data_IF_402458015209
#
_entry.id   IF_402458015209
#
_cell.length_a   1.000
_cell.length_b   1.000
_cell.length_c   1.000
_cell.angle_alpha   90.00
_cell.angle_beta   90.00
_cell.angle_gamma   90.00
#
_symmetry.space_group_name_H-M   'P 1'
#
loop_
_entity.id
_entity.type
_entity.pdbx_description
1 polymer ?
#
# COMPACT_ATOMS: atom_id res chain seq x y z
N UNK A 1 -11.75 24.07 6.13
CA UNK A 1 -11.67 22.56 5.30
C UNK A 1 -10.24 22.71 4.05
N UNK A 2 -9.84 21.44 3.85
CA UNK A 2 -9.35 21.49 2.67
C UNK A 2 -9.44 21.66 1.59
N UNK A 3 -9.45 23.20 0.65
CA UNK A 3 -10.27 23.21 -0.43
C UNK A 3 -9.20 22.83 -1.54
N UNK A 4 -9.07 21.44 -2.23
CA UNK A 4 -8.73 21.21 -3.42
C UNK A 4 -9.31 22.06 -4.74
N UNK A 5 -8.35 22.25 -5.70
CA UNK A 5 -9.13 23.52 -6.73
C UNK A 5 -10.23 22.31 -7.64
N UNK A 6 -9.57 21.03 -7.46
CA UNK A 6 -10.24 19.76 -8.78
C UNK A 6 -10.70 18.76 -8.05
N UNK A 7 -11.77 18.15 -8.83
CA UNK A 7 -12.12 16.67 -8.49
C UNK A 7 -11.45 15.26 -8.28
N UNK A 8 -10.46 16.09 -9.32
CA UNK A 8 -9.87 15.00 -10.03
C UNK A 8 -8.34 15.65 -10.48
N UNK A 9 -7.08 14.40 -10.74
CA UNK A 9 -6.05 14.58 -11.08
C UNK A 9 -5.04 15.09 -9.38
N UNK A 10 -3.80 15.57 -9.30
CA UNK A 10 -3.54 16.07 -8.05
C UNK A 10 -3.92 16.38 -7.18
N UNK A 11 -4.34 16.63 -5.98
CA UNK A 11 -3.97 14.81 -5.27
C UNK A 11 -4.54 13.63 -5.15
N UNK A 12 -5.66 13.34 -5.84
CA UNK A 12 -6.17 12.31 -5.69
C UNK A 12 -5.91 11.42 -6.59
N UNK A 13 -4.76 10.85 -6.40
CA UNK A 13 -4.46 9.27 -7.34
C UNK A 13 -5.38 8.33 -6.63
N UNK A 14 -6.17 7.53 -7.69
CA UNK A 14 -7.22 6.48 -7.03
C UNK A 14 -6.48 5.10 -6.96
N UNK A 15 -4.88 4.97 -6.77
CA UNK A 15 -4.53 3.79 -6.91
C UNK A 15 -3.71 3.97 -5.57
N UNK A 16 -3.57 5.28 -4.99
CA UNK A 16 -3.37 5.32 -3.60
C UNK A 16 -4.53 4.98 -2.14
N UNK A 17 -4.73 4.04 -1.94
CA UNK A 17 -5.27 3.24 -0.90
C UNK A 17 -5.32 3.92 0.62
N UNK A 18 -4.09 3.70 0.97
CA UNK A 18 -4.03 4.11 2.33
C UNK A 18 -2.23 4.15 2.49
N UNK A 19 -1.37 4.96 3.55
CA UNK A 19 -0.34 4.47 3.92
C UNK A 19 -0.15 3.65 5.22
N UNK A 20 1.17 2.84 4.93
CA UNK A 20 1.15 2.07 6.27
C UNK A 20 2.61 2.34 6.77
N UNK A 21 2.58 2.46 8.31
CA UNK A 21 3.64 2.75 8.62
C UNK A 21 4.25 1.85 9.20
N UNK A 22 5.80 2.01 9.35
CA UNK A 22 6.73 0.84 9.59
C UNK A 22 6.74 -0.02 10.91
N UNK A 23 6.65 -1.20 11.58
CA UNK A 23 6.17 -2.15 12.07
C UNK A 23 4.74 -2.39 12.00
N UNK A 24 4.17 -1.84 11.25
CA UNK A 24 2.52 -2.65 11.07
C UNK A 24 2.82 -3.99 10.40
N UNK A 25 2.12 -4.53 11.38
CA UNK A 25 1.85 -6.46 11.22
C UNK A 25 1.13 -6.56 9.43
N UNK A 26 1.48 -6.96 8.89
CA UNK A 26 0.90 -7.57 7.68
C UNK A 26 0.85 -9.20 7.46
N UNK A 27 -0.13 -9.51 6.80
CA UNK A 27 0.24 -10.68 5.92
C UNK A 27 0.74 -10.98 4.53
N UNK A 28 1.53 -11.31 3.75
CA UNK A 28 1.46 -11.48 2.58
C UNK A 28 0.71 -12.48 1.69
N UNK A 29 -0.17 -12.48 0.75
CA UNK A 29 -1.23 -13.38 0.60
C UNK A 29 -0.55 -13.79 -1.38
N UNK A 30 0.21 -12.65 -1.92
CA UNK A 30 0.98 -12.88 -3.28
C UNK A 30 2.29 -12.02 -3.29
N UNK A 31 2.98 -13.02 -4.40
CA UNK A 31 4.23 -11.98 -5.38
C UNK A 31 3.52 -11.79 -6.28
N UNK A 32 4.22 -10.72 -7.22
CA UNK A 32 4.30 -10.62 -8.80
C UNK A 32 5.11 -11.46 -9.03
N UNK A 33 5.45 -11.26 -10.53
CA UNK A 33 5.96 -12.37 -11.30
C UNK A 33 7.67 -11.86 -11.70
N UNK A 34 7.61 -10.44 -11.01
CA UNK A 34 9.26 -9.76 -11.09
C UNK A 34 9.78 -9.72 -9.39
N UNK A 35 8.83 -10.64 -8.52
CA UNK A 35 10.02 -10.21 -7.23
C UNK A 35 9.65 -8.55 -6.96
N UNK A 36 9.22 -7.54 -7.57
CA UNK A 36 9.37 -6.26 -7.00
C UNK A 36 7.93 -5.58 -6.07
N UNK A 37 7.09 -6.70 -5.85
CA UNK A 37 5.86 -6.27 -5.47
C UNK A 37 4.93 -7.49 -4.12
N UNK A 38 4.73 -7.29 -3.53
CA UNK A 38 3.67 -8.24 -2.79
C UNK A 38 2.56 -7.73 -2.58
N UNK A 39 1.30 -8.39 -2.66
CA UNK A 39 0.24 -8.11 -2.33
C UNK A 39 0.32 -8.59 -0.88
N UNK A 40 0.01 -7.12 0.15
CA UNK A 40 -0.52 -7.77 1.51
C UNK A 40 -1.93 -7.08 1.96
N UNK A 41 -2.12 -7.74 2.98
CA UNK A 41 -3.00 -7.69 4.32
C UNK A 41 -2.72 -7.02 5.38
N UNK A 42 -3.22 -5.84 5.72
CA UNK A 42 -3.28 -5.44 7.05
C UNK A 42 -4.28 -5.74 7.80
N UNK A 43 -4.34 -5.57 8.91
CA UNK A 43 -5.82 -5.46 9.64
C UNK A 43 -6.79 -4.41 9.35
N UNK A 44 -6.86 -3.75 8.21
CA UNK A 44 -7.65 -2.31 8.10
C UNK A 44 -7.94 -2.11 6.64
N UNK A 45 -6.69 -2.57 6.13
CA UNK A 45 -6.74 -2.32 4.03
C UNK A 45 -6.12 -3.77 3.72
N UNK A 46 -6.38 -3.73 2.13
CA UNK A 46 -5.45 -5.04 1.11
C UNK A 46 -5.10 -4.00 0.19
N UNK A 47 -3.39 -3.91 -0.19
CA UNK A 47 -3.24 -3.60 -1.46
C UNK A 47 -1.90 -3.95 -1.52
N UNK A 48 -1.43 -3.38 -2.61
CA UNK A 48 -0.20 -3.80 -3.60
C UNK A 48 1.12 -3.19 -2.95
N UNK A 49 2.40 -3.93 -2.10
CA UNK A 49 3.17 -3.14 -1.85
C UNK A 49 4.70 -3.52 -2.55
N UNK A 50 5.44 -2.08 -2.51
CA UNK A 50 6.92 -2.72 -2.67
C UNK A 50 7.67 -3.99 -2.14
N UNK A 51 8.09 -5.22 -2.60
CA UNK A 51 8.70 -6.10 -0.91
C UNK A 51 9.62 -5.36 -0.53
N UNK A 52 10.42 -5.00 -1.22
CA UNK A 52 11.29 -4.38 -0.39
C UNK A 52 11.14 -3.47 1.17
N UNK A 53 10.00 -3.00 1.44
CA UNK A 53 9.50 -2.22 2.13
C UNK A 53 8.77 -3.62 3.24
N UNK A 54 8.55 -4.68 2.82
CA UNK A 54 8.03 -5.80 3.76
C UNK A 54 9.15 -6.23 4.16
N UNK A 55 9.01 -7.04 5.71
CA UNK A 55 9.73 -7.72 6.07
C UNK A 55 9.50 -9.14 6.93
N UNK A 56 10.06 -10.12 6.38
CA UNK A 56 9.72 -11.67 6.93
C UNK A 56 9.89 -11.91 8.38
N UNK A 57 9.60 -12.14 9.79
CA UNK A 57 9.54 -12.47 10.51
C UNK A 57 9.91 -14.13 11.21
N UNK A 58 10.85 -14.30 11.25
CA UNK A 58 11.30 -15.60 12.08
C UNK A 58 10.67 -15.84 13.45
#
# INVERSE_FOLDING_TARGET
MPKFSKKTGYPFDRWQNSLIFAGTPVLITHFDTSLRFAHIQAGFVFLPSLLRNVYIQN
#
